data_IF_100805457690
#
_entry.id   IF_100805457690
#
_cell.length_a   1.000
_cell.length_b   1.000
_cell.length_c   1.000
_cell.angle_alpha   90.00
_cell.angle_beta   90.00
_cell.angle_gamma   90.00
#
_symmetry.space_group_name_H-M   'P 1'
#
loop_
_entity.id
_entity.type
_entity.pdbx_description
1 polymer ?
#
# COMPACT_ATOMS: atom_id res chain seq x y z
N UNK A 1 -10.82 0.82 -10.61
CA UNK A 1 -9.34 1.09 -11.02
C UNK A 1 -8.19 -0.10 -10.14
N UNK A 2 -8.28 -0.87 -11.31
CA UNK A 2 -7.01 -2.36 -11.03
C UNK A 2 -5.59 -1.86 -11.32
N UNK A 3 -4.84 -2.25 -10.25
CA UNK A 3 -3.29 -2.32 -10.71
C UNK A 3 -2.65 -3.65 -9.92
N UNK A 4 -2.09 -4.29 -10.51
CA UNK A 4 -0.99 -5.49 -10.19
C UNK A 4 0.52 -5.06 -10.06
N UNK A 5 0.66 -4.77 -8.71
CA UNK A 5 2.65 -4.73 -8.30
C UNK A 5 3.38 -6.61 -8.58
N UNK A 6 3.76 -6.44 -9.75
CA UNK A 6 4.46 -8.03 -9.41
C UNK A 6 6.09 -8.05 -7.94
N UNK A 7 6.06 -9.31 -8.36
CA UNK A 7 6.83 -9.21 -7.24
C UNK A 7 6.50 -9.45 -5.64
N UNK A 8 7.48 -10.03 -4.85
CA UNK A 8 7.30 -9.84 -3.09
C UNK A 8 6.75 -8.93 -2.76
N UNK A 9 5.44 -8.95 -1.91
CA UNK A 9 5.07 -7.83 -1.60
C UNK A 9 5.74 -7.42 -0.07
N UNK A 10 6.42 -5.83 0.38
CA UNK A 10 7.75 -5.69 1.50
C UNK A 10 6.72 -4.79 2.31
N UNK A 11 7.19 -4.84 3.31
CA UNK A 11 6.71 -3.84 4.16
C UNK A 11 8.15 -2.69 4.75
N UNK A 12 7.36 -1.59 5.27
CA UNK A 12 8.74 -0.49 5.84
C UNK A 12 9.36 -1.18 6.54
N UNK A 13 8.25 -1.42 8.03
CA UNK A 13 9.31 -1.72 9.12
C UNK A 13 9.89 -3.07 9.62
N UNK A 14 9.99 -4.31 8.58
CA UNK A 14 10.80 -5.43 8.42
C UNK A 14 12.62 -5.20 7.89
N UNK A 15 13.49 -5.07 8.75
CA UNK A 15 14.62 -4.86 8.44
C UNK A 15 14.73 -3.18 8.07
N UNK A 16 14.28 -2.24 9.22
CA UNK A 16 14.94 -0.97 9.05
C UNK A 16 16.06 -0.42 9.41
N UNK A 17 16.74 0.18 8.82
CA UNK A 17 18.39 0.70 9.45
C UNK A 17 18.27 1.73 10.31
N UNK A 18 18.89 1.81 11.20
CA UNK A 18 19.63 3.39 11.76
C UNK A 18 21.04 3.32 11.10
N UNK A 19 20.81 4.93 10.43
CA UNK A 19 22.07 5.35 9.87
C UNK A 19 22.09 6.73 10.09
N UNK A 20 23.34 7.09 10.08
CA UNK A 20 23.80 8.58 10.78
C UNK A 20 24.24 9.47 9.76
N UNK A 21 23.35 10.38 10.00
CA UNK A 21 23.59 11.63 8.67
C UNK A 21 24.63 12.58 9.97
N UNK A 22 24.72 14.03 8.96
CA UNK A 22 25.61 15.07 9.53
C UNK A 22 25.20 15.02 10.95
N UNK A 23 26.14 15.78 11.69
CA UNK A 23 25.95 16.14 12.96
C UNK A 23 26.05 14.38 13.66
N UNK A 24 26.59 13.53 12.95
CA UNK A 24 25.89 12.07 14.48
C UNK A 24 24.40 12.11 14.61
N UNK A 25 23.52 12.95 13.82
CA UNK A 25 22.56 12.42 14.69
C UNK A 25 21.95 11.04 13.66
N UNK A 26 21.08 10.25 14.49
CA UNK A 26 20.96 9.14 14.03
C UNK A 26 19.15 8.70 13.29
N UNK A 27 19.14 8.40 12.19
CA UNK A 27 17.28 8.42 11.53
C UNK A 27 17.44 7.05 11.07
N UNK A 28 16.25 6.73 11.51
CA UNK A 28 15.86 5.47 11.05
C UNK A 28 14.83 5.02 9.62
N UNK A 29 15.65 4.60 8.58
CA UNK A 29 15.19 4.08 7.44
C UNK A 29 14.50 3.28 6.99
N UNK A 30 13.70 2.89 6.04
CA UNK A 30 12.82 2.03 5.51
C UNK A 30 13.93 0.80 5.12
N UNK A 31 13.45 -0.40 4.91
CA UNK A 31 14.13 -1.32 4.94
C UNK A 31 15.02 -1.35 3.40
N UNK A 32 15.87 -1.80 3.30
CA UNK A 32 16.49 -1.61 1.35
C UNK A 32 15.53 -2.21 0.69
N UNK A 33 14.78 -3.68 1.40
CA UNK A 33 13.91 -4.25 0.88
C UNK A 33 12.70 -3.69 0.62
N UNK A 34 12.02 -3.02 1.30
CA UNK A 34 11.23 -2.08 1.07
C UNK A 34 11.62 -0.93 -0.52
N UNK A 35 12.65 -0.27 0.34
CA UNK A 35 13.14 0.93 -1.16
C UNK A 35 12.93 0.27 -2.45
N UNK A 36 13.58 -0.96 -2.54
CA UNK A 36 13.62 -1.58 -3.92
C UNK A 36 12.53 -2.06 -4.45
N UNK A 37 11.43 -2.27 -3.43
CA UNK A 37 9.79 -2.65 -3.76
C UNK A 37 8.93 -1.38 -4.23
N UNK A 38 9.53 -0.45 -3.88
CA UNK A 38 8.58 1.17 -4.13
C UNK A 38 9.38 1.48 -5.11
N UNK A 39 10.85 1.41 -5.55
CA UNK A 39 11.57 1.63 -7.07
C UNK A 39 10.70 1.21 -7.88
N UNK A 40 10.51 -0.26 -8.12
CA UNK A 40 9.99 -1.33 -8.98
C UNK A 40 8.77 -0.92 -9.12
N UNK A 41 7.80 -1.03 -7.96
CA UNK A 41 6.63 -0.73 -8.43
C UNK A 41 5.94 0.27 -9.45
N UNK A 42 6.85 1.55 -9.24
CA UNK A 42 6.34 2.34 -10.34
C UNK A 42 6.28 2.13 -11.83
N UNK A 43 7.19 0.95 -11.95
CA UNK A 43 7.19 0.09 -13.37
C UNK A 43 5.46 -0.41 -13.83
N UNK A 44 4.98 -0.84 -12.90
CA UNK A 44 3.92 -1.32 -12.87
C UNK A 44 2.60 -0.29 -12.46
N UNK A 45 2.76 0.56 -12.46
CA UNK A 45 1.90 1.84 -12.65
C UNK A 45 2.05 2.91 -13.23
N UNK A 46 0.97 2.64 -14.40
CA UNK A 46 1.33 3.41 -15.41
C UNK A 46 0.90 4.95 -15.54
N UNK A 47 1.01 5.91 -16.51
CA UNK A 47 0.96 7.63 -15.88
C UNK A 47 -0.86 7.55 -16.18
N UNK A 48 -1.66 6.61 -16.77
CA UNK A 48 -3.33 6.85 -16.61
C UNK A 48 -3.61 6.66 -15.08
N UNK A 49 -2.83 6.14 -14.13
CA UNK A 49 -2.92 5.57 -13.16
C UNK A 49 -3.07 6.38 -12.00
N UNK A 50 -2.24 7.94 -12.64
CA UNK A 50 -1.54 8.49 -11.58
C UNK A 50 -2.32 10.13 -11.73
N UNK A 51 -3.68 9.71 -11.15
CA UNK A 51 -4.27 10.54 -11.28
C UNK A 51 -4.92 11.89 -9.96
N UNK A 52 -4.08 11.19 -8.94
CA UNK A 52 -3.81 12.27 -7.81
C UNK A 52 -5.47 12.22 -7.09
N UNK A 53 -6.04 11.37 -6.83
CA UNK A 53 -7.43 11.35 -6.10
C UNK A 53 -7.18 11.54 -5.10
N UNK A 54 -8.33 12.41 -4.70
CA UNK A 54 -8.99 13.74 -3.76
C UNK A 54 -9.93 13.01 -3.30
N UNK A 55 -11.15 12.26 -3.75
CA UNK A 55 -12.06 11.71 -3.17
C UNK A 55 -11.77 10.36 -2.66
N UNK A 56 -13.20 10.09 -1.70
CA UNK A 56 -13.11 8.94 -0.94
C UNK A 56 -13.24 7.40 -1.59
N UNK A 57 -12.22 6.73 -1.35
CA UNK A 57 -12.20 5.46 -2.12
C UNK A 57 -12.17 4.33 -1.40
N UNK A 58 -12.05 3.11 -1.45
CA UNK A 58 -12.22 1.94 -0.77
C UNK A 58 -10.18 1.27 -1.81
N UNK A 59 -9.64 1.12 -0.80
CA UNK A 59 -8.54 0.89 -1.52
C UNK A 59 -8.26 -1.17 -1.69
N UNK A 60 -8.71 -1.65 -1.94
CA UNK A 60 -8.36 -3.52 -1.35
C UNK A 60 -7.19 -3.53 -2.43
N UNK A 61 -6.85 -4.50 -0.64
CA UNK A 61 -5.10 -5.05 -1.45
C UNK A 61 -5.20 -6.92 -1.14
N UNK A 62 -4.93 -7.58 -2.04
CA UNK A 62 -4.82 -9.27 -2.17
C UNK A 62 -3.33 -9.16 -2.38
N UNK A 63 -2.75 -9.71 -1.18
CA UNK A 63 -1.15 -9.73 -1.38
C UNK A 63 -1.00 -11.56 -1.67
N UNK A 64 -0.36 -11.87 -2.78
CA UNK A 64 -0.25 -13.25 -3.23
C UNK A 64 1.74 -13.64 -2.61
N UNK A 65 1.33 -13.71 -1.18
CA UNK A 65 3.19 -13.86 -0.84
C UNK A 65 3.29 -15.40 -1.30
N UNK A 66 4.83 -15.59 -1.41
CA UNK A 66 5.76 -16.28 -1.93
C UNK A 66 6.05 -17.89 -1.05
N UNK A 67 5.84 -17.73 0.29
CA UNK A 67 5.91 -18.43 1.19
C UNK A 67 4.64 -18.19 2.49
N UNK A 68 4.03 -19.17 3.38
CA UNK A 68 3.35 -19.21 4.43
C UNK A 68 3.54 -18.32 5.43
N UNK A 69 4.80 -17.98 5.61
CA UNK A 69 5.19 -17.17 6.90
C UNK A 69 4.81 -15.84 7.12
N UNK A 70 4.54 -15.59 8.79
CA UNK A 70 3.76 -14.78 9.16
C UNK A 70 4.21 -13.43 8.63
N UNK A 71 3.02 -12.77 8.16
CA UNK A 71 3.06 -10.68 7.74
C UNK A 71 2.17 -10.66 8.55
N UNK A 72 1.99 -9.16 8.38
CA UNK A 72 1.43 -8.31 9.15
C UNK A 72 0.53 -7.48 8.13
N UNK A 73 -0.75 -7.99 7.92
CA UNK A 73 -1.18 -7.26 7.07
C UNK A 73 -1.51 -6.15 6.66
N UNK A 74 -1.25 -5.09 8.04
CA UNK A 74 -1.46 -3.59 8.19
C UNK A 74 -0.22 -2.97 8.06
N UNK A 75 0.86 -3.61 7.98
CA UNK A 75 2.51 -3.70 7.80
C UNK A 75 2.22 -3.63 5.83
N UNK A 76 1.92 -4.25 5.30
CA UNK A 76 1.34 -4.57 3.91
C UNK A 76 0.86 -3.34 3.26
N UNK A 77 -0.48 -3.26 4.19
CA UNK A 77 -1.56 -2.36 3.96
C UNK A 77 -1.12 -0.54 3.95
N UNK A 78 -0.12 -0.60 4.65
CA UNK A 78 0.63 1.06 4.63
C UNK A 78 1.69 1.43 3.55
N UNK A 79 1.96 0.08 3.61
CA UNK A 79 3.25 -0.01 2.48
C UNK A 79 2.54 0.24 1.11
N UNK A 80 1.53 -0.36 0.92
CA UNK A 80 0.88 0.07 -0.51
C UNK A 80 0.41 1.28 -0.67
N UNK A 81 -0.19 1.74 0.47
CA UNK A 81 -0.81 3.40 0.54
C UNK A 81 0.21 4.49 0.45
N UNK A 82 1.23 4.00 0.96
CA UNK A 82 2.35 5.15 1.07
C UNK A 82 3.04 4.24 -0.76
N UNK A 83 3.12 3.98 -1.46
CA UNK A 83 3.11 3.68 -2.79
C UNK A 83 2.71 4.53 -3.77
N UNK A 84 1.28 4.30 -3.41
CA UNK A 84 0.18 4.87 -4.27
C UNK A 84 0.29 6.65 -4.28
N UNK A 85 0.25 6.65 -2.83
CA UNK A 85 0.47 8.08 -2.69
C UNK A 85 1.94 8.63 -3.44
N UNK A 86 2.77 8.09 -3.20
CA UNK A 86 4.52 8.07 -3.66
C UNK A 86 4.28 8.57 -4.95
N UNK A 87 3.53 7.42 -5.83
CA UNK A 87 2.88 7.71 -7.65
C UNK A 87 1.77 8.67 -8.19
N UNK A 88 1.51 9.63 -6.92
CA UNK A 88 0.40 9.79 -7.09
C UNK A 88 -0.35 9.56 -8.01
N UNK A 89 -0.57 8.32 -7.42
CA UNK A 89 -2.22 7.70 -8.08
C UNK A 89 -3.39 7.96 -7.01
N UNK A 90 -3.18 8.31 -5.48
CA UNK A 90 -4.01 9.21 -4.60
C UNK A 90 -3.26 10.28 -3.90
N UNK A 91 -3.90 11.35 -3.87
CA UNK A 91 -3.29 12.53 -3.57
C UNK A 91 -2.87 12.34 -1.71
N UNK A 92 -3.41 11.96 -0.65
CA UNK A 92 -3.31 11.72 0.34
C UNK A 92 -3.30 10.03 0.29
N UNK A 93 -3.38 9.54 1.55
CA UNK A 93 -3.64 8.37 2.23
C UNK A 93 -4.84 8.89 3.62
N UNK A 94 -5.19 10.22 4.32
CA UNK A 94 -6.08 10.26 5.15
C UNK A 94 -7.51 9.56 4.89
N UNK A 95 -8.04 9.65 6.13
CA UNK A 95 -9.54 9.57 6.07
C UNK A 95 -10.31 9.82 5.33
N UNK A 96 -10.25 10.75 4.66
CA UNK A 96 -11.06 11.63 3.95
C UNK A 96 -11.06 11.25 2.38
N UNK A 97 -9.74 10.20 1.83
CA UNK A 97 -9.72 9.02 0.75
C UNK A 97 -9.71 8.08 0.68
N UNK A 98 -8.82 7.84 1.99
CA UNK A 98 -8.81 6.06 2.10
C UNK A 98 -9.60 6.16 3.33
N UNK A 99 -11.02 5.78 3.18
CA UNK A 99 -12.54 5.81 4.21
C UNK A 99 -12.28 4.42 4.26
N UNK A 100 -11.80 2.97 3.69
CA UNK A 100 -11.93 1.73 3.66
C UNK A 100 -10.88 0.93 3.03
N UNK A 101 -10.38 0.11 3.39
CA UNK A 101 -9.68 -0.82 3.21
C UNK A 101 -9.95 -2.58 2.81
N UNK A 102 -11.95 -2.50 2.42
CA UNK A 102 -12.74 -4.27 2.57
C UNK A 102 -11.78 -4.69 1.58
N UNK A 103 -12.15 -5.94 1.99
CA UNK A 103 -11.59 -7.16 1.01
C UNK A 103 -10.13 -7.35 0.83
N UNK A 104 -9.16 -6.78 1.89
CA UNK A 104 -7.69 -7.09 1.41
C UNK A 104 -7.36 -8.05 2.50
N UNK A 105 -6.55 -9.00 1.76
CA UNK A 105 -6.29 -9.79 2.54
C UNK A 105 -5.07 -10.59 2.18
N UNK A 106 -4.28 -11.45 2.51
CA UNK A 106 -3.12 -11.99 2.51
C UNK A 106 -3.06 -13.61 1.55
N UNK A 107 -2.99 -14.05 0.69
CA UNK A 107 -2.91 -14.91 -0.03
C UNK A 107 -1.41 -15.70 -0.31
N UNK A 108 -1.39 -16.52 -0.62
CA UNK A 108 -0.13 -17.36 -1.29
C UNK A 108 -0.10 -18.04 -2.70
N UNK A 109 0.91 -17.12 -3.03
CA UNK A 109 1.07 -17.83 -4.70
C UNK A 109 2.80 -17.81 -5.29
N UNK A 110 3.11 -18.80 -4.59
CA UNK A 110 4.69 -19.66 -4.92
C UNK A 110 5.38 -18.70 -6.28
N UNK A 111 4.79 -18.54 -7.25
CA UNK A 111 5.06 -18.67 -8.73
C UNK A 111 5.63 -17.45 -9.01
N UNK A 112 4.18 -16.78 -8.64
CA UNK A 112 3.43 -15.32 -9.08
C UNK A 112 3.67 -14.27 -7.80
N UNK A 113 4.45 -14.17 -7.18
CA UNK A 113 4.11 -13.23 -5.78
C UNK A 113 3.51 -12.15 -6.17
N UNK A 114 2.60 -11.25 -6.46
CA UNK A 114 2.19 -9.93 -6.40
C UNK A 114 1.34 -8.99 -5.15
N UNK A 115 1.24 -8.00 -6.32
CA UNK A 115 0.02 -7.36 -4.83
C UNK A 115 -1.38 -6.79 -5.90
N UNK A 116 -2.38 -7.19 -5.62
CA UNK A 116 -3.54 -6.94 -6.60
C UNK A 116 -4.30 -6.05 -5.94
N UNK A 117 -4.27 -4.70 -6.07
CA UNK A 117 -5.18 -3.56 -5.71
C UNK A 117 -6.38 -2.73 -6.76
N UNK A 118 -7.40 -2.74 -5.71
CA UNK A 118 -8.54 -2.28 -6.72
C UNK A 118 -8.78 -1.48 -6.00
N UNK A 119 -8.64 0.15 -6.64
CA UNK A 119 -9.17 1.31 -6.45
C UNK A 119 -10.89 1.71 -6.36
N UNK A 120 -11.73 1.64 -5.58
CA UNK A 120 -13.40 1.92 -6.09
C UNK A 120 -13.50 2.92 -5.31
N UNK A 121 -14.77 3.99 -5.79
CA UNK A 121 -15.41 5.08 -4.89
C UNK A 121 -16.15 4.90 -4.42
N UNK A 122 -15.76 5.16 -3.52
CA UNK A 122 -17.44 5.48 -1.89
C UNK A 122 -17.75 6.51 -2.10
N UNK A 123 -19.06 6.77 -1.11
CA UNK A 123 -19.90 7.39 -0.94
C UNK A 123 -19.22 8.67 0.11
N UNK A 124 -19.44 9.86 0.34
CA UNK A 124 -19.12 10.52 1.05
C UNK A 124 -20.28 10.13 2.27
N UNK A 125 -19.17 8.78 3.12
CA UNK A 125 -20.13 8.63 4.64
C UNK A 125 -19.63 9.48 5.37
N UNK A 126 -19.29 10.61 5.55
CA UNK A 126 -19.14 11.86 6.79
C UNK A 126 -19.45 11.34 8.46
N UNK A 127 -21.11 10.96 8.27
CA UNK A 127 -22.02 10.71 9.41
C UNK A 127 -22.06 9.47 9.44
N UNK A 128 -21.72 9.05 10.32
CA UNK A 128 -22.10 7.57 10.76
C UNK A 128 -23.47 7.41 11.05
N UNK A 129 -24.26 6.74 9.96
CA UNK A 129 -25.53 5.29 10.29
C UNK A 129 -25.44 4.13 10.75
N UNK A 130 -26.37 3.80 11.59
CA UNK A 130 -26.71 2.49 12.11
C UNK A 130 -27.74 2.33 11.70
N UNK A 131 -27.77 1.05 10.68
CA UNK A 131 -29.13 0.80 9.53
C UNK A 131 -29.56 -0.29 10.30
N UNK A 132 -30.62 -0.75 11.50
CA UNK A 132 -31.33 -1.36 12.17
C UNK A 132 -32.27 -2.26 11.14
N UNK A 133 -31.68 -3.44 10.51
CA UNK A 133 -32.62 -4.43 9.75
C UNK A 133 -34.10 -4.87 10.05
#
# INVERSE_FOLDING_TARGET
MKLVIFGEPATKKNSQRIIRVGNGRRIIKPSAKFEEYQETAGLYIPAWARLMIDRPVNVKCVYFMPTRRRVDLVNLLEATCDILVHYRVLADDNSKIIVSLDGSRVLYDKDRPRAEIDITEEDDNSEGRVVEA
#
